data_IF_569274339122
#
_entry.id   IF_569274339122
#
_cell.length_a   1.000
_cell.length_b   1.000
_cell.length_c   1.000
_cell.angle_alpha   90.00
_cell.angle_beta   90.00
_cell.angle_gamma   90.00
#
_symmetry.space_group_name_H-M   'P 1'
#
loop_
_entity.id
_entity.type
_entity.pdbx_description
1 polymer ?
#
# COMPACT_ATOMS: atom_id res chain seq x y z
N UNK A 1 -8.40 -11.63 -3.19
CA UNK A 1 -7.59 -12.57 -3.62
C UNK A 1 -6.57 -12.58 -2.27
N UNK A 2 -5.63 -12.06 -1.97
CA UNK A 2 -4.29 -12.19 -0.79
C UNK A 2 -5.16 -12.44 0.91
N UNK A 3 -6.14 -11.27 1.01
CA UNK A 3 -6.91 -11.31 2.27
C UNK A 3 -7.54 -12.53 2.47
N UNK A 4 -8.34 -12.77 1.38
CA UNK A 4 -9.25 -14.32 1.43
C UNK A 4 -8.82 -15.73 1.80
N UNK A 5 -7.12 -15.90 1.20
CA UNK A 5 -6.35 -16.30 1.27
C UNK A 5 -5.72 -16.58 2.80
N UNK A 6 -5.80 -15.97 3.57
CA UNK A 6 -4.94 -15.17 4.59
C UNK A 6 -6.39 -15.68 5.62
N UNK A 7 -7.41 -15.88 5.38
CA UNK A 7 -8.60 -16.13 6.18
C UNK A 7 -8.71 -17.99 5.85
N UNK A 8 -8.04 -18.01 4.82
CA UNK A 8 -8.39 -19.61 4.31
C UNK A 8 -7.13 -20.30 4.67
N UNK A 9 -6.23 -19.78 5.11
CA UNK A 9 -4.82 -20.87 5.65
C UNK A 9 -5.03 -19.87 7.16
N UNK A 10 -5.44 -19.42 8.11
CA UNK A 10 -5.19 -19.00 9.42
C UNK A 10 -5.14 -20.27 10.09
N UNK A 11 -5.45 -21.30 10.18
CA UNK A 11 -5.39 -22.25 10.99
C UNK A 11 -4.04 -23.47 10.86
N UNK A 12 -3.11 -23.29 9.76
CA UNK A 12 -2.33 -23.90 8.58
C UNK A 12 -1.13 -23.52 9.18
N UNK A 13 -0.77 -22.04 10.58
CA UNK A 13 0.31 -22.16 10.37
C UNK A 13 1.35 -20.93 9.50
N UNK A 14 0.56 -20.80 8.54
CA UNK A 14 1.18 -19.78 7.26
C UNK A 14 0.46 -18.47 7.28
N UNK A 15 1.07 -17.56 7.47
CA UNK A 15 1.09 -16.09 7.72
C UNK A 15 0.63 -15.57 5.94
N UNK A 16 -0.47 -15.10 5.65
CA UNK A 16 -0.03 -14.54 4.30
C UNK A 16 -0.75 -13.26 4.17
N UNK A 17 0.25 -12.10 3.88
CA UNK A 17 -0.21 -10.50 3.49
C UNK A 17 -0.70 -10.00 2.08
N UNK A 18 -1.72 -9.11 2.27
CA UNK A 18 -1.44 -7.90 1.04
C UNK A 18 -0.51 -6.66 1.26
N UNK A 19 0.75 -6.94 0.38
CA UNK A 19 1.34 -5.90 0.45
C UNK A 19 1.01 -4.64 -0.21
N UNK A 20 0.42 -3.51 0.44
CA UNK A 20 -0.07 -2.32 -0.30
C UNK A 20 1.01 -1.29 -0.02
N UNK A 21 1.99 -0.63 -1.20
CA UNK A 21 2.86 0.23 -1.03
C UNK A 21 2.35 1.89 -1.23
N UNK A 22 3.06 2.60 -0.54
CA UNK A 22 3.35 3.85 -1.26
C UNK A 22 4.24 4.25 -2.49
N UNK A 23 4.30 5.10 -2.61
CA UNK A 23 5.35 5.77 -3.53
C UNK A 23 7.06 5.02 -3.30
N UNK A 24 7.50 4.17 -3.91
CA UNK A 24 8.79 3.65 -3.96
C UNK A 24 9.40 4.29 -4.52
N UNK A 25 11.01 4.57 -4.44
CA UNK A 25 12.10 4.26 -5.35
C UNK A 25 12.79 2.75 -5.56
N UNK A 26 12.28 3.00 -6.90
CA UNK A 26 12.53 1.97 -7.44
C UNK A 26 12.87 2.29 -9.25
N UNK A 27 13.14 1.10 -10.03
CA UNK A 27 13.57 1.01 -11.39
C UNK A 27 11.98 0.88 -12.22
N UNK A 28 10.99 0.81 -11.80
CA UNK A 28 10.01 0.18 -11.89
C UNK A 28 9.37 1.49 -13.10
N UNK A 29 9.75 2.60 -12.19
CA UNK A 29 9.09 3.63 -12.76
C UNK A 29 9.76 4.08 -14.24
N UNK A 30 10.92 3.65 -14.60
CA UNK A 30 12.15 4.22 -15.02
C UNK A 30 11.00 3.09 -16.57
N UNK A 31 11.07 1.57 -16.13
CA UNK A 31 10.82 0.90 -17.48
C UNK A 31 9.51 0.88 -17.59
N UNK A 32 8.43 1.60 -16.95
CA UNK A 32 7.18 1.76 -16.90
C UNK A 32 7.34 3.48 -17.74
N UNK A 33 7.87 3.54 -17.82
CA UNK A 33 7.65 5.12 -18.54
C UNK A 33 7.12 6.36 -17.57
N UNK A 34 6.73 6.16 -16.50
CA UNK A 34 6.48 6.98 -15.22
C UNK A 34 7.45 7.77 -15.29
N UNK A 35 8.76 7.97 -15.59
CA UNK A 35 9.29 9.39 -14.77
C UNK A 35 8.90 10.97 -14.76
N UNK A 36 8.50 11.03 -15.85
CA UNK A 36 7.95 12.60 -15.58
C UNK A 36 6.72 12.88 -14.80
N UNK A 37 6.02 11.62 -14.07
CA UNK A 37 5.01 11.69 -13.28
C UNK A 37 6.24 11.68 -11.50
N UNK A 38 7.08 10.63 -12.01
CA UNK A 38 8.01 10.73 -10.47
C UNK A 38 8.55 12.13 -10.69
N UNK A 39 9.31 12.63 -11.03
CA UNK A 39 9.94 13.95 -11.39
C UNK A 39 9.08 15.22 -10.94
N UNK A 40 7.49 14.82 -11.21
CA UNK A 40 6.83 16.35 -11.13
C UNK A 40 6.30 15.77 -9.24
N UNK A 41 6.41 14.83 -8.64
CA UNK A 41 6.38 14.01 -7.24
C UNK A 41 6.90 15.08 -6.16
N UNK A 42 6.62 15.69 -4.99
CA UNK A 42 7.24 15.96 -4.08
C UNK A 42 8.11 15.23 -3.50
N UNK A 43 9.60 15.15 -3.32
CA UNK A 43 10.18 14.17 -2.76
C UNK A 43 10.47 13.45 -1.94
N UNK A 44 9.44 14.23 -0.80
CA UNK A 44 8.88 13.09 0.83
C UNK A 44 7.84 12.35 0.94
N UNK A 45 7.00 12.05 -0.61
CA UNK A 45 6.13 11.48 -0.62
C UNK A 45 6.63 10.08 -0.27
N UNK A 46 8.10 9.88 -0.95
CA UNK A 46 8.71 8.57 -1.49
C UNK A 46 9.33 7.61 -0.46
N UNK A 47 9.36 7.26 -0.65
CA UNK A 47 10.25 5.76 0.40
C UNK A 47 11.53 5.01 -0.35
N UNK A 48 12.57 4.45 0.50
CA UNK A 48 12.91 3.50 -0.34
C UNK A 48 12.93 2.35 0.01
N UNK A 49 13.03 1.10 -0.80
CA UNK A 49 12.75 0.04 -0.68
C UNK A 49 12.95 -0.97 0.39
N UNK A 50 14.04 -0.60 1.34
CA UNK A 50 14.11 -0.79 2.94
C UNK A 50 13.01 -0.98 3.42
N UNK A 51 12.11 -0.02 3.37
CA UNK A 51 11.50 0.94 4.22
C UNK A 51 10.34 -0.21 3.88
N UNK A 52 10.02 -0.46 2.81
CA UNK A 52 8.96 -0.93 2.40
C UNK A 52 8.82 -2.48 2.66
N UNK A 53 10.11 -2.95 2.61
CA UNK A 53 10.27 -4.73 2.73
C UNK A 53 10.39 -5.18 4.16
N UNK A 54 11.18 -3.49 5.03
CA UNK A 54 10.90 -3.78 6.47
C UNK A 54 9.49 -3.93 7.25
N UNK A 55 8.72 -3.17 6.63
CA UNK A 55 7.25 -3.12 7.18
C UNK A 55 6.12 -4.22 6.28
N UNK A 56 6.67 -5.03 5.39
CA UNK A 56 6.06 -5.78 4.93
C UNK A 56 6.53 -7.14 5.44
N UNK A 57 7.86 -7.07 5.94
CA UNK A 57 8.18 -8.15 6.76
C UNK A 57 7.49 -8.18 8.40
N UNK A 58 7.88 -7.29 8.70
CA UNK A 58 7.45 -6.45 10.46
C UNK A 58 5.86 -7.32 10.72
N UNK A 59 4.54 -6.85 9.50
CA UNK A 59 3.49 -6.95 9.50
C UNK A 59 3.19 -8.48 8.76
N UNK A 60 3.53 -8.87 7.92
CA UNK A 60 3.21 -10.34 7.94
C UNK A 60 3.99 -12.01 8.81
N UNK A 61 4.80 -10.99 9.74
CA UNK A 61 5.58 -11.74 11.00
C UNK A 61 4.80 -11.71 12.25
N UNK A 62 3.74 -10.23 12.05
CA UNK A 62 2.42 -10.48 12.93
C UNK A 62 1.51 -10.83 12.50
N UNK A 63 0.62 -11.30 11.54
CA UNK A 63 -0.10 -11.83 11.20
C UNK A 63 -0.76 -11.09 10.61
N UNK A 64 -0.47 -9.77 10.03
CA UNK A 64 -1.74 -8.63 9.33
C UNK A 64 -2.10 -9.12 7.98
N UNK A 65 -3.68 -9.31 7.82
CA UNK A 65 -3.97 -9.64 6.49
C UNK A 65 -3.57 -8.04 5.65
N UNK A 66 -3.33 -7.31 5.83
CA UNK A 66 -2.83 -6.23 5.11
C UNK A 66 -2.43 -5.43 5.57
N UNK A 67 -1.33 -4.84 4.41
CA UNK A 67 0.26 -4.24 4.89
C UNK A 67 0.52 -3.06 4.31
N UNK A 68 -0.12 -1.57 5.20
CA UNK A 68 0.40 -0.26 4.06
C UNK A 68 1.68 0.05 4.53
N UNK A 69 2.75 0.28 3.71
CA UNK A 69 4.10 0.35 4.14
C UNK A 69 3.80 2.28 3.86
N UNK A 70 5.01 2.15 4.52
CA UNK A 70 5.16 3.87 4.71
C UNK A 70 4.40 4.48 5.48
N UNK A 71 4.89 5.47 6.91
CA UNK A 71 4.08 6.04 7.64
C UNK A 71 3.34 6.85 7.14
N UNK A 72 3.66 7.69 5.63
CA UNK A 72 2.43 9.00 4.90
C UNK A 72 1.37 7.87 5.25
N UNK A 73 1.04 7.06 3.79
CA UNK A 73 0.49 6.13 3.49
C UNK A 73 -0.47 5.29 4.83
N UNK A 74 0.24 4.89 5.47
CA UNK A 74 -0.46 4.02 6.70
C UNK A 74 -1.13 4.88 7.42
N UNK A 75 -1.29 6.43 7.78
CA UNK A 75 -2.06 7.11 8.39
C UNK A 75 -2.97 7.90 7.50
N UNK A 76 -2.87 8.23 6.43
CA UNK A 76 -3.63 8.58 5.07
C UNK A 76 -4.84 7.34 4.68
N UNK A 77 -4.37 6.26 4.57
CA UNK A 77 -5.43 5.03 4.13
C UNK A 77 -6.52 5.18 5.22
N UNK A 78 -6.98 4.92 6.63
CA UNK A 78 -7.53 4.71 7.38
C UNK A 78 -8.53 6.13 7.33
N UNK A 79 -7.53 6.92 7.14
CA UNK A 79 -8.72 8.30 7.09
C UNK A 79 -9.78 8.41 5.54
N UNK A 80 -8.76 7.84 4.52
CA UNK A 80 -9.94 7.56 3.60
C UNK A 80 -10.75 6.54 3.45
N UNK A 81 -10.75 5.57 4.18
CA UNK A 81 -11.28 4.40 4.15
C UNK A 81 -12.54 4.93 5.33
N UNK A 82 -12.52 6.02 6.30
CA UNK A 82 -13.16 5.99 7.20
C UNK A 82 -15.03 6.37 6.41
N UNK A 83 -15.89 5.94 7.16
CA UNK A 83 -16.99 6.24 6.58
C UNK A 83 -17.50 7.30 6.56
N UNK A 84 -16.94 8.25 7.31
CA UNK A 84 -17.23 9.96 7.44
C UNK A 84 -16.50 10.29 6.30
N UNK A 85 -15.83 10.04 5.58
CA UNK A 85 -14.53 10.54 4.48
C UNK A 85 -15.04 10.32 3.15
N UNK A 86 -15.69 9.16 3.14
CA UNK A 86 -16.09 8.19 1.65
C UNK A 86 -17.37 8.98 1.77
N UNK A 87 -18.19 9.76 2.78
CA UNK A 87 -19.20 11.03 2.18
C UNK A 87 -19.21 12.26 1.98
N UNK A 88 -17.52 12.69 2.11
CA UNK A 88 -17.17 13.92 0.80
C UNK A 88 -16.44 13.78 0.24
N UNK A 89 -15.86 12.71 -0.15
CA UNK A 89 -14.93 12.04 -1.35
C UNK A 89 -15.42 11.08 -2.13
N UNK A 90 -16.68 11.31 -2.80
CA UNK A 90 -16.89 10.01 -3.77
C UNK A 90 -16.48 10.81 -4.82
N UNK A 91 -15.30 10.21 -5.29
CA UNK A 91 -14.53 10.32 -6.35
C UNK A 91 -15.16 9.40 -7.72
N UNK A 92 -15.40 10.37 -8.30
CA UNK A 92 -16.15 8.95 -9.51
C UNK A 92 -15.12 8.21 -10.46
N UNK A 93 -15.22 7.13 -10.24
CA UNK A 93 -14.11 6.11 -10.46
C UNK A 93 -13.96 5.86 -12.21
N UNK A 94 -15.04 6.40 -13.16
CA UNK A 94 -14.83 6.31 -14.22
C UNK A 94 -14.98 8.04 -15.04
N UNK A 95 -14.03 8.27 -16.00
CA UNK A 95 -13.91 8.76 -17.02
C UNK A 95 -15.40 8.83 -17.85
N UNK A 96 -16.31 8.92 -18.42
CA UNK A 96 -16.79 8.86 -19.70
C UNK A 96 -15.97 8.63 -20.96
#
# INVERSE_FOLDING_TARGET
>A
MSEELHLTVASSGVNVSALCPGFTHTDFHETAGLMEMKNKMAKWLWYDAEVVVKDALDGVQRGKAVVVSGRLYRWLDPIFQSIWTRRFFRIKARPE
#
